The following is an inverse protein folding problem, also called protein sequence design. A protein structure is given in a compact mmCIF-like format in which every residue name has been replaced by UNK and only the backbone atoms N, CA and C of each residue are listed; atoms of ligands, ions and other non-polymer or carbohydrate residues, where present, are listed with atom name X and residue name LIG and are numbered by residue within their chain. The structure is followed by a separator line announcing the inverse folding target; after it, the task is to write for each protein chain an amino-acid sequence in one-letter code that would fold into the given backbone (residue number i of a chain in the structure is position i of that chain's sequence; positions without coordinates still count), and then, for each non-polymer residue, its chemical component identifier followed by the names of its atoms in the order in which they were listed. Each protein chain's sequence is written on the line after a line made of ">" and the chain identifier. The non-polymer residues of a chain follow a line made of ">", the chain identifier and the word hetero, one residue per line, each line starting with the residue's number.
data_IF_878742042660
#
_entry.id   IF_878742042660
#
_cell.length_a   1.000
_cell.length_b   1.000
_cell.length_c   1.000
_cell.angle_alpha   90.00
_cell.angle_beta   90.00
_cell.angle_gamma   90.00
#
_symmetry.space_group_name_H-M   'P 1'
#
loop_
_entity.id
_entity.type
_entity.pdbx_description
1 polymer ?
#
# COMPACT_ATOMS: atom_id res chain seq x y z
N UNK A 1 3.69 26.69 16.71
CA UNK A 1 3.45 26.06 15.15
C UNK A 1 3.97 24.77 15.51
N UNK A 2 3.33 23.92 15.41
CA UNK A 2 3.26 22.17 15.83
C UNK A 2 3.97 21.44 14.75
N UNK A 3 5.30 21.19 15.23
CA UNK A 3 6.41 20.46 14.39
C UNK A 3 5.55 18.68 13.48
N UNK A 4 4.74 19.30 12.34
CA UNK A 4 4.44 18.09 11.39
C UNK A 4 5.86 17.73 10.92
N UNK A 5 5.67 16.24 10.75
CA UNK A 5 7.01 15.92 10.35
C UNK A 5 7.20 15.80 8.55
N UNK A 6 8.35 15.75 8.46
CA UNK A 6 8.57 16.00 6.81
C UNK A 6 8.12 14.95 6.09
N UNK A 7 7.28 14.19 6.52
CA UNK A 7 6.51 13.22 5.48
C UNK A 7 5.66 11.87 6.45
N UNK A 8 5.65 11.07 5.56
CA UNK A 8 5.50 9.89 6.55
C UNK A 8 5.92 8.61 5.80
N UNK A 9 6.18 7.71 6.26
CA UNK A 9 6.66 6.70 5.28
C UNK A 9 5.81 5.11 5.88
N UNK A 10 4.96 4.64 4.74
CA UNK A 10 4.04 3.72 4.71
C UNK A 10 4.32 2.02 4.26
N UNK A 11 4.22 1.23 4.39
CA UNK A 11 4.34 0.33 3.70
C UNK A 11 3.70 -1.23 4.53
N UNK A 12 3.01 -2.49 3.44
CA UNK A 12 3.08 -3.60 3.98
C UNK A 12 3.81 -4.50 3.96
N UNK A 13 4.24 -5.11 5.26
CA UNK A 13 5.25 -6.16 5.45
C UNK A 13 5.33 -7.46 4.69
N UNK A 14 6.84 -7.45 4.06
CA UNK A 14 6.57 -8.80 3.26
C UNK A 14 5.69 -8.67 2.08
N UNK A 15 5.25 -7.99 1.41
CA UNK A 15 4.78 -7.48 0.59
C UNK A 15 4.85 -6.09 -0.30
N UNK A 16 5.34 -4.76 0.37
CA UNK A 16 5.71 -3.29 -0.54
C UNK A 16 7.15 -3.18 0.42
N UNK A 17 7.83 -2.69 -0.72
CA UNK A 17 9.21 -1.78 -0.31
C UNK A 17 8.49 -0.48 0.39
N UNK A 18 9.35 -0.17 1.91
CA UNK A 18 8.47 1.14 2.76
C UNK A 18 8.86 1.92 1.76
N UNK A 19 7.36 3.26 1.45
CA UNK A 19 7.58 4.66 0.47
C UNK A 19 7.05 5.51 0.97
N UNK A 20 7.88 6.68 1.71
CA UNK A 20 7.70 7.83 1.92
C UNK A 20 6.63 9.01 1.20
N UNK A 21 5.97 9.78 1.68
CA UNK A 21 5.07 10.87 1.24
C UNK A 21 5.14 12.13 1.85
N UNK A 22 5.05 13.05 1.15
CA UNK A 22 5.16 14.55 2.01
C UNK A 22 4.02 14.46 2.73
N UNK A 23 2.45 13.72 2.70
CA UNK A 23 0.98 14.05 3.17
C UNK A 23 0.68 12.93 3.26
N UNK A 24 -0.50 12.51 4.47
CA UNK A 24 -0.88 11.09 5.14
C UNK A 24 -1.90 11.17 3.94
N UNK A 25 -2.50 11.92 3.24
CA UNK A 25 -3.44 11.61 2.55
C UNK A 25 -3.12 10.54 1.04
N UNK A 26 -2.22 11.19 0.33
CA UNK A 26 -1.44 10.18 -0.77
C UNK A 26 -0.91 8.98 0.26
N UNK A 27 -0.77 8.61 0.96
CA UNK A 27 0.47 7.52 1.50
C UNK A 27 -0.79 6.51 1.59
N UNK A 28 -2.12 7.25 2.81
CA UNK A 28 -3.06 6.18 2.85
C UNK A 28 -3.82 6.08 1.35
N UNK A 29 -4.11 6.47 0.82
CA UNK A 29 -4.63 6.13 -0.79
C UNK A 29 -3.67 5.12 -1.28
N UNK A 30 -2.76 5.00 -1.44
CA UNK A 30 -1.55 4.65 -1.83
C UNK A 30 -1.84 2.83 -0.93
N UNK A 31 -2.23 3.33 -0.12
CA UNK A 31 -1.83 1.67 1.25
C UNK A 31 -3.71 1.26 0.75
N UNK A 32 -4.54 2.23 0.58
CA UNK A 32 -5.49 1.63 0.08
C UNK A 32 -5.48 0.90 -1.39
N UNK A 33 -5.03 2.06 -2.07
CA UNK A 33 -5.40 1.26 -3.35
C UNK A 33 -4.40 -0.53 -3.81
N UNK A 34 -3.30 -0.57 -2.71
CA UNK A 34 -2.36 -1.51 -2.64
C UNK A 34 -3.65 -2.67 -2.40
N UNK A 35 -3.72 -2.46 -1.40
CA UNK A 35 -4.73 -3.64 -0.11
C UNK A 35 -6.05 -4.10 -1.20
N UNK A 36 -6.48 -2.95 -1.74
CA UNK A 36 -7.51 -3.54 -2.85
C UNK A 36 -6.99 -4.48 -3.89
N UNK A 37 -5.91 -4.45 -4.30
CA UNK A 37 -5.17 -5.63 -5.32
C UNK A 37 -5.00 -6.71 -4.22
N UNK A 38 -4.67 -6.94 -3.44
CA UNK A 38 -4.91 -8.30 -2.56
C UNK A 38 -6.33 -9.06 -2.36
N UNK A 39 -5.75 -10.49 -2.29
CA UNK A 39 -7.41 -11.62 -1.91
C UNK A 39 -7.19 -11.40 -0.50
N UNK A 40 -8.23 -9.83 -0.05
CA UNK A 40 -8.53 -9.95 1.20
C UNK A 40 -9.81 -11.02 1.21
N UNK A 41 -10.34 -11.37 2.46
CA UNK A 41 -11.62 -11.51 2.51
C UNK A 41 -12.62 -10.92 2.93
N UNK A 42 -13.99 -11.00 2.61
CA UNK A 42 -15.06 -9.71 2.69
C UNK A 42 -14.67 -9.22 3.98
N UNK A 43 -14.59 -10.19 5.01
CA UNK A 43 -14.98 -9.11 6.48
C UNK A 43 -13.74 -8.46 6.89
N UNK A 44 -12.47 -8.47 6.40
CA UNK A 44 -11.04 -7.95 6.61
C UNK A 44 -11.52 -6.67 6.07
N UNK A 45 -11.87 -6.92 4.00
CA UNK A 45 -12.06 -5.67 3.30
C UNK A 45 -13.39 -4.35 4.10
N UNK A 46 -13.73 -4.94 4.82
CA UNK A 46 -15.26 -4.33 5.33
C UNK A 46 -14.45 -3.36 6.27
N UNK A 47 -13.77 -4.57 7.28
CA UNK A 47 -13.03 -3.32 8.35
C UNK A 47 -12.07 -2.38 7.55
N UNK A 48 -11.19 -2.39 6.85
CA UNK A 48 -10.06 -1.75 6.33
C UNK A 48 -11.05 -0.45 5.42
N UNK A 49 -11.93 -0.54 4.84
CA UNK A 49 -12.68 0.42 4.11
C UNK A 49 -13.21 1.46 5.22
N UNK A 50 -13.60 1.18 6.58
CA UNK A 50 -13.95 1.99 7.69
C UNK A 50 -12.50 2.29 7.73
N UNK A 51 -11.35 1.76 8.15
CA UNK A 51 -10.14 2.34 8.33
C UNK A 51 -9.19 3.48 7.31
N UNK A 52 -9.87 3.20 6.22
CA UNK A 52 -9.29 3.78 5.03
C UNK A 52 -10.29 4.90 4.42
N UNK A 53 -11.28 4.91 4.88
CA UNK A 53 -12.42 5.88 4.44
C UNK A 53 -12.74 6.89 4.94
N UNK A 54 -13.91 7.40 4.83
CA UNK A 54 -13.30 9.29 5.27
C UNK A 54 -13.41 9.16 6.94
N UNK A 55 -12.41 10.22 6.66
CA UNK A 55 -11.60 10.78 8.30
C UNK A 55 -10.01 10.12 8.60
N UNK A 56 -9.66 8.92 7.88
CA UNK A 56 -8.53 8.28 7.71
C UNK A 56 -7.36 9.09 8.06
N UNK A 57 -7.31 10.58 7.96
CA UNK A 57 -5.89 11.37 8.14
C UNK A 57 -6.53 11.57 9.44
N UNK A 58 -7.18 12.22 9.92
CA UNK A 58 -7.52 12.55 11.36
C UNK A 58 -6.99 11.30 12.76
N UNK A 59 -8.38 10.25 11.58
CA UNK A 59 -7.87 9.09 12.43
C UNK A 59 -5.84 8.86 13.00
N UNK A 60 -5.99 8.61 12.04
CA UNK A 60 -3.93 8.09 11.51
C UNK A 60 -3.24 9.11 11.90
N UNK A 61 -3.11 10.57 12.16
CA UNK A 61 -2.57 11.63 13.05
C UNK A 61 -2.84 11.40 14.38
N UNK A 62 -4.35 11.05 14.50
CA UNK A 62 -4.08 10.99 16.47
C UNK A 62 -3.24 9.59 16.94
N UNK A 63 -3.37 8.50 16.36
CA UNK A 63 -2.44 7.24 16.59
C UNK A 63 -1.03 7.51 16.26
N UNK A 64 -0.49 9.04 15.45
CA UNK A 64 0.66 8.76 14.90
C UNK A 64 1.21 10.04 15.92
N UNK A 65 0.34 10.54 16.81
CA UNK A 65 0.38 11.53 18.03
C UNK A 65 0.70 10.75 19.36
N UNK A 66 -0.60 10.05 19.27
CA UNK A 66 -0.11 9.23 20.35
C UNK A 66 0.32 8.13 20.99
N UNK A 67 0.80 7.14 19.65
CA UNK A 67 1.64 6.25 19.61
C UNK A 67 3.13 6.23 18.59
N UNK A 68 2.79 6.89 18.11
CA UNK A 68 4.36 7.53 17.06
C UNK A 68 4.20 6.59 15.46
N UNK A 69 3.57 5.57 15.57
CA UNK A 69 2.99 4.48 14.51
C UNK A 69 1.46 4.62 14.67
N UNK A 70 1.04 3.94 13.40
CA UNK A 70 -0.18 3.47 13.29
C UNK A 70 0.42 1.68 12.93
N UNK A 71 0.11 0.95 13.12
CA UNK A 71 0.06 -0.54 12.53
C UNK A 71 -1.36 -1.36 12.74
N UNK A 72 -1.75 -1.64 11.56
CA UNK A 72 -3.05 -2.42 11.39
C UNK A 72 -2.45 -3.91 10.60
N UNK A 73 -2.69 -5.21 11.57
CA UNK A 73 -2.86 -6.99 11.44
C UNK A 73 -3.83 -7.21 9.86
N UNK A 74 -3.12 -7.87 9.25
CA UNK A 74 -4.59 -9.14 8.72
C UNK A 74 -3.94 -10.19 7.73
N UNK A 75 -5.05 -10.80 7.90
CA UNK A 75 -4.89 -12.35 7.49
C UNK A 75 -4.40 -12.26 5.99
N UNK A 76 -3.44 -12.86 5.42
CA UNK A 76 -3.67 -13.01 3.76
C UNK A 76 -2.82 -14.67 3.73
N UNK A 77 -3.92 -15.68 3.00
CA UNK A 77 -2.88 -17.16 3.06
C UNK A 77 -2.08 -17.55 3.92
N UNK A 78 -3.13 -17.51 5.01
CA UNK A 78 -2.64 -18.03 6.21
C UNK A 78 -1.57 -17.54 7.42
N UNK A 79 -1.06 -16.23 6.96
CA UNK A 79 -0.24 -15.59 7.60
C UNK A 79 -0.58 -14.45 8.11
N UNK A 80 -0.10 -13.61 9.06
CA UNK A 80 -0.62 -12.66 9.77
C UNK A 80 1.01 -11.33 8.78
N UNK A 81 0.21 -10.38 8.02
CA UNK A 81 0.54 -9.72 7.54
C UNK A 81 0.08 -8.06 8.60
N UNK A 82 1.31 -6.71 8.38
CA UNK A 82 1.57 -5.52 9.24
C UNK A 82 1.38 -4.54 8.06
N UNK A 83 0.26 -3.48 8.08
CA UNK A 83 0.37 -2.43 7.58
C UNK A 83 1.04 -1.57 8.43
N UNK A 84 2.16 -0.98 8.13
CA UNK A 84 2.64 0.50 9.13
C UNK A 84 2.41 1.91 8.54
N UNK A 85 2.21 3.16 9.17
CA UNK A 85 2.49 4.37 9.04
C UNK A 85 3.34 4.63 9.79
N UNK A 86 4.76 5.57 9.82
CA UNK A 86 4.88 6.27 10.14
C UNK A 86 5.74 7.58 9.98
N UNK A 87 6.02 8.35 10.94
CA UNK A 87 6.45 9.63 10.77
C UNK A 87 8.17 9.14 9.61
N UNK A 88 7.79 10.40 8.63
CA UNK A 88 9.36 9.65 8.03
C UNK A 88 10.79 10.70 8.32
N UNK A 89 11.68 9.74 8.55
CA UNK A 89 13.01 10.30 9.21
C UNK A 89 14.11 11.13 8.32
N UNK A 90 13.73 10.79 7.21
CA UNK A 90 15.03 10.82 5.83
C UNK A 90 14.52 10.57 4.83
N UNK A 91 14.22 10.68 3.45
CA UNK A 91 13.97 9.67 2.05
C UNK A 91 13.69 10.79 1.21
N UNK A 92 14.08 10.03 -0.51
CA UNK A 92 12.88 10.35 -1.39
C UNK A 92 11.21 10.47 -1.09
N UNK A 93 10.60 11.74 -0.98
CA UNK A 93 9.44 11.85 -0.64
C UNK A 93 8.29 11.64 -2.22
N UNK A 94 7.50 11.52 -2.13
CA UNK A 94 6.36 10.80 -2.86
C UNK A 94 5.02 12.17 -2.52
N UNK A 95 4.96 12.96 -3.31
CA UNK A 95 4.05 14.04 -3.55
C UNK A 95 2.47 13.62 -4.00
N UNK A 96 2.22 12.51 -4.81
CA UNK A 96 1.48 12.24 -5.59
C UNK A 96 0.87 10.88 -5.04
N UNK A 97 -0.31 10.53 -4.72
CA UNK A 97 -0.41 9.13 -4.53
C UNK A 97 -0.17 7.50 -5.53
N UNK A 98 0.38 7.19 -5.74
CA UNK A 98 1.45 6.00 -6.39
C UNK A 98 0.86 4.61 -5.65
N UNK A 99 0.32 3.64 -6.75
CA UNK A 99 1.03 2.11 -5.91
C UNK A 99 1.92 1.61 -5.70
N UNK A 100 1.84 1.31 -3.96
CA UNK A 100 3.15 0.76 -3.65
C UNK A 100 3.86 0.31 -3.83
N UNK A 101 5.45 0.02 -4.16
CA UNK A 101 5.69 -0.70 -5.05
C UNK A 101 5.94 -2.31 -4.29
N UNK A 102 5.47 -3.29 -5.40
CA UNK A 102 5.58 -4.34 -4.48
C UNK A 102 7.43 -5.10 -4.58
N UNK A 103 7.56 -5.82 -3.54
CA UNK A 103 9.09 -6.64 -3.54
C UNK A 103 8.40 -7.67 -4.52
N UNK A 104 9.79 -7.61 -5.24
CA UNK A 104 10.25 -8.81 -6.44
C UNK A 104 10.20 -10.10 -5.84
N UNK A 105 9.55 -10.97 -5.70
CA UNK A 105 9.36 -11.70 -4.77
C UNK A 105 8.35 -12.96 -5.38
N UNK A 106 8.08 -13.87 -5.70
CA UNK A 106 7.85 -15.17 -6.07
C UNK A 106 6.02 -15.31 -5.39
N UNK A 107 6.35 -15.63 -3.75
CA UNK A 107 4.92 -15.02 -3.26
C UNK A 107 4.64 -13.63 -3.26
N UNK A 108 4.78 -12.63 -3.22
CA UNK A 108 4.16 -11.32 -3.80
C UNK A 108 3.76 -11.31 -5.36
N UNK A 109 4.50 -12.13 -5.83
CA UNK A 109 3.61 -12.20 -7.35
C UNK A 109 2.16 -13.36 -7.48
N UNK A 110 2.22 -14.12 -6.74
CA UNK A 110 1.04 -14.89 -6.45
C UNK A 110 0.19 -14.46 -5.81
N UNK A 111 0.07 -13.14 -4.79
CA UNK A 111 -1.06 -12.57 -4.38
C UNK A 111 -1.92 -10.97 -5.32
N UNK A 112 -1.38 -11.11 -6.08
CA UNK A 112 -1.78 -9.81 -7.14
C UNK A 112 -3.23 -10.73 -7.93
N UNK A 113 -4.28 -10.02 -8.04
CA UNK A 113 -5.38 -10.53 -8.15
C UNK A 113 -5.87 -10.26 -9.58
N UNK A 114 -4.95 -9.23 -10.36
CA UNK A 114 -4.76 -9.08 -12.07
C UNK A 114 -3.42 -10.05 -11.50
N UNK A 115 -4.08 -11.35 -12.65
CA UNK A 115 -3.15 -12.38 -12.26
C UNK A 115 -1.80 -12.32 -12.92
N UNK A 116 -0.73 -13.06 -13.09
CA UNK A 116 0.52 -12.07 -13.08
C UNK A 116 0.73 -11.75 -15.08
N UNK A 117 1.09 -10.37 -14.43
CA UNK A 117 1.44 -9.74 -15.56
C UNK A 117 2.27 -10.13 -16.70
N UNK A 118 1.40 -10.83 -17.37
CA UNK A 118 1.95 -11.63 -18.51
C UNK A 118 2.70 -10.66 -19.58
N UNK A 119 4.12 -10.94 -19.07
CA UNK A 119 4.98 -9.75 -20.18
C UNK A 119 4.54 -10.06 -21.52
N UNK A 120 4.20 -9.45 -22.31
CA UNK A 120 4.06 -9.64 -23.90
C UNK A 120 5.54 -10.59 -24.41
N UNK A 121 5.32 -11.33 -24.51
CA UNK A 121 6.43 -12.06 -25.23
C UNK A 121 6.69 -11.30 -26.40
N UNK A 122 8.43 -10.75 -27.02
CA UNK A 122 8.60 -10.41 -27.68
C UNK A 122 8.55 -11.19 -29.14
N UNK A 123 7.68 -10.91 -30.34
CA UNK A 123 7.64 -11.77 -30.96
C UNK A 123 6.31 -12.17 -31.48
N UNK A 124 5.16 -12.04 -31.55
CA UNK A 124 4.01 -12.59 -32.28
C UNK A 124 3.93 -11.47 -33.69
N UNK A 125 3.69 -12.19 -34.85
CA UNK A 125 4.19 -11.88 -36.26
C UNK A 125 2.46 -11.30 -36.52
N UNK A 126 2.63 -10.34 -37.14
CA UNK A 126 1.36 -9.64 -37.43
C UNK A 126 0.72 -10.18 -38.57
N UNK A 127 -0.15 -11.40 -38.64
CA UNK A 127 -0.79 -11.86 -39.63
C UNK A 127 -1.67 -10.98 -40.26
N UNK A 128 -1.32 -10.20 -41.58
CA UNK A 128 -1.80 -9.04 -41.91
C UNK A 128 -2.76 -10.77 -42.97
N UNK A 129 -3.71 -10.12 -43.22
CA UNK A 129 -4.77 -11.24 -44.47
C UNK A 129 -4.82 -10.21 -45.31
N UNK A 130 -4.72 -10.61 -46.48
CA UNK A 130 -5.18 -9.49 -47.91
C UNK A 130 -6.21 -10.65 -48.47
#
# INVERSE_FOLDING_TARGET
>A
MKNAPPGYTVGIEEITEPTSFFSLAPALSSLWQTLHALPLGWTQFEAYRYFFGPGAVERTEAFLRRDGRLQLSFALLGRTRLISVVPAARGPLQLAPAPLKLLDSPEVAALRLDGPAVRPAPGAPRRRSA
#
